data_IF_514007916639
#
_entry.id   IF_514007916639
#
_cell.length_a   1.000
_cell.length_b   1.000
_cell.length_c   1.000
_cell.angle_alpha   90.00
_cell.angle_beta   90.00
_cell.angle_gamma   90.00
#
_symmetry.space_group_name_H-M   'P 1'
#
loop_
_entity.id
_entity.type
_entity.pdbx_description
1 polymer ?
#
# COMPACT_ATOMS: atom_id res chain seq x y z
N UNK A 1 28.90 1.60 24.40
CA UNK A 1 27.78 2.28 24.17
C UNK A 1 27.65 3.29 23.84
N UNK A 2 27.04 3.68 22.53
CA UNK A 2 27.82 5.02 21.79
C UNK A 2 26.16 6.02 22.30
N UNK A 3 26.12 7.07 23.16
CA UNK A 3 25.87 8.00 23.73
C UNK A 3 25.04 8.60 22.32
N UNK A 4 24.14 8.34 21.11
CA UNK A 4 23.93 9.35 20.52
C UNK A 4 22.47 10.27 21.32
N UNK A 5 23.52 11.27 21.68
CA UNK A 5 22.52 12.17 22.24
C UNK A 5 21.31 12.88 20.82
N UNK A 6 20.24 12.77 21.91
CA UNK A 6 18.76 13.10 20.76
C UNK A 6 19.04 13.98 19.70
N UNK A 7 18.84 14.40 18.56
CA UNK A 7 19.02 15.42 17.67
C UNK A 7 17.84 16.71 17.62
N UNK A 8 17.03 16.68 18.81
CA UNK A 8 16.25 17.46 19.31
C UNK A 8 16.14 18.04 20.35
N UNK A 9 16.25 19.28 21.15
CA UNK A 9 16.10 19.38 22.47
C UNK A 9 14.58 18.82 23.17
N UNK A 10 13.67 18.67 24.91
CA UNK A 10 12.91 18.59 24.97
C UNK A 10 11.77 19.57 24.63
N UNK A 11 12.03 20.81 23.96
CA UNK A 11 11.22 21.37 23.98
C UNK A 11 10.95 21.00 22.25
N UNK A 12 11.77 20.94 21.50
CA UNK A 12 11.14 20.51 20.24
C UNK A 12 10.91 19.22 19.79
N UNK A 13 10.87 18.44 20.97
CA UNK A 13 10.41 17.15 21.04
C UNK A 13 8.49 17.66 21.40
N UNK A 14 8.44 18.51 22.27
CA UNK A 14 7.15 18.67 22.09
C UNK A 14 6.40 19.53 21.25
N UNK A 15 7.17 20.25 20.65
CA UNK A 15 6.25 21.46 19.87
C UNK A 15 6.32 20.31 18.32
N UNK A 16 6.98 19.47 18.05
CA UNK A 16 6.43 18.61 16.65
C UNK A 16 5.47 17.44 17.06
N UNK A 17 5.30 17.37 18.32
CA UNK A 17 4.40 16.19 19.00
C UNK A 17 2.95 16.79 18.58
N UNK A 18 2.88 17.91 19.08
CA UNK A 18 1.60 19.55 19.18
C UNK A 18 1.22 19.37 17.52
N UNK A 19 2.46 19.64 17.01
CA UNK A 19 2.28 19.42 15.17
C UNK A 19 1.84 18.76 14.71
N UNK A 20 2.35 17.24 14.76
CA UNK A 20 1.42 16.27 14.54
C UNK A 20 0.27 16.19 14.84
N UNK A 21 -0.15 15.72 16.14
CA UNK A 21 -1.38 15.92 17.00
C UNK A 21 -2.69 17.09 15.83
N UNK A 22 -1.85 18.38 16.02
CA UNK A 22 -2.53 19.14 14.93
C UNK A 22 -3.09 18.46 13.54
N UNK A 23 -2.04 17.87 12.85
CA UNK A 23 -1.77 17.69 11.09
C UNK A 23 -3.24 16.22 11.46
N UNK A 24 -3.08 15.50 12.18
CA UNK A 24 -3.67 14.48 12.42
C UNK A 24 -5.28 14.62 12.62
N UNK A 25 -5.61 15.67 13.42
CA UNK A 25 -7.02 16.30 13.69
C UNK A 25 -7.39 17.09 12.51
N UNK A 26 -6.83 17.21 11.59
CA UNK A 26 -6.83 18.25 10.37
C UNK A 26 -7.33 17.15 9.44
N UNK A 27 -6.40 16.11 9.46
CA UNK A 27 -6.69 15.00 8.42
C UNK A 27 -7.93 14.31 8.91
N UNK A 28 -8.21 14.09 9.99
CA UNK A 28 -9.27 13.28 10.47
C UNK A 28 -10.56 14.01 10.25
N UNK A 29 -10.69 15.62 9.92
CA UNK A 29 -11.96 16.25 9.57
C UNK A 29 -12.01 16.11 8.23
N UNK A 30 -10.80 16.01 7.38
CA UNK A 30 -11.18 16.44 6.20
C UNK A 30 -11.36 15.36 5.24
N UNK A 31 -11.30 13.75 6.35
CA UNK A 31 -11.79 12.56 6.13
C UNK A 31 -13.04 11.83 5.14
N UNK A 32 -13.74 12.55 5.41
CA UNK A 32 -15.38 12.33 4.36
C UNK A 32 -14.78 12.80 3.30
N UNK A 33 -14.22 13.50 2.86
CA UNK A 33 -13.68 13.79 1.21
C UNK A 33 -13.33 12.75 0.31
N UNK A 34 -13.93 12.61 -0.71
CA UNK A 34 -13.80 11.67 -1.77
C UNK A 34 -12.23 12.22 -2.37
N UNK A 35 -11.49 10.77 -1.99
CA UNK A 35 -9.96 11.07 -2.15
C UNK A 35 -9.73 10.01 -3.03
N UNK A 36 -8.61 9.98 -3.54
CA UNK A 36 -8.09 8.97 -4.41
C UNK A 36 -7.73 7.82 -3.58
N UNK A 37 -7.88 6.53 -3.23
CA UNK A 37 -6.76 5.79 -2.59
C UNK A 37 -5.89 5.42 -2.51
N UNK A 38 -5.23 6.09 -3.00
CA UNK A 38 -3.59 5.46 -3.62
C UNK A 38 -2.77 5.81 -2.75
N UNK A 39 -1.68 5.56 -2.41
CA UNK A 39 -0.68 5.75 -1.21
C UNK A 39 0.43 7.42 -1.76
N UNK A 40 0.77 7.43 -2.50
CA UNK A 40 1.41 9.13 -2.38
C UNK A 40 0.54 10.47 -2.80
N UNK A 41 -0.97 9.98 -3.55
CA UNK A 41 -1.36 11.28 -3.61
C UNK A 41 -3.09 10.91 -2.81
N UNK A 42 -3.53 10.24 -1.96
CA UNK A 42 -4.55 9.44 -1.88
C UNK A 42 -4.30 9.37 -0.63
N UNK A 43 -5.58 8.73 0.16
CA UNK A 43 -5.89 8.03 1.13
C UNK A 43 -4.70 7.27 1.81
N UNK A 44 -4.58 6.30 1.18
CA UNK A 44 -3.44 5.20 1.68
C UNK A 44 -2.47 6.15 2.47
N UNK A 45 -1.43 7.10 2.01
CA UNK A 45 -0.62 7.43 3.04
C UNK A 45 -1.44 8.23 4.07
N UNK A 46 -2.47 9.29 3.83
CA UNK A 46 -2.84 9.69 5.25
C UNK A 46 -3.66 9.05 5.87
N UNK A 47 -3.83 7.51 5.74
CA UNK A 47 -4.16 6.50 6.81
C UNK A 47 -2.88 5.24 7.14
N UNK A 48 -1.82 5.75 6.61
CA UNK A 48 -0.64 4.93 7.29
C UNK A 48 -0.39 5.73 8.39
N UNK A 49 -0.01 7.64 7.85
CA UNK A 49 0.26 7.94 9.19
C UNK A 49 -1.14 8.12 10.04
N UNK A 50 -2.22 8.19 10.29
CA UNK A 50 -3.47 7.94 10.86
C UNK A 50 -3.30 6.82 12.02
N UNK A 51 -3.02 5.81 10.91
CA UNK A 51 -2.61 4.65 12.10
C UNK A 51 -1.63 4.35 12.91
N UNK A 52 -0.35 4.69 12.33
CA UNK A 52 0.76 5.32 12.77
C UNK A 52 0.57 6.12 14.47
N UNK A 53 -0.18 6.81 14.21
CA UNK A 53 -1.09 8.05 15.25
C UNK A 53 -1.53 7.31 16.47
N UNK A 54 -2.83 6.44 16.12
CA UNK A 54 -3.46 5.67 16.35
C UNK A 54 -3.18 5.21 17.58
N UNK A 55 -2.04 4.32 16.54
CA UNK A 55 -1.56 2.91 17.17
C UNK A 55 -0.37 3.56 18.67
N UNK A 56 0.21 4.55 18.26
CA UNK A 56 0.86 5.13 19.42
C UNK A 56 0.19 6.07 20.49
N UNK A 57 -1.14 6.17 20.36
CA UNK A 57 -1.79 7.05 21.12
C UNK A 57 -2.49 5.82 22.04
N UNK A 58 -2.94 5.00 21.40
CA UNK A 58 -2.99 3.39 21.86
C UNK A 58 -4.94 3.67 22.07
N UNK A 59 -5.61 4.27 20.74
CA UNK A 59 -6.50 4.67 20.66
C UNK A 59 -7.44 3.54 19.79
N UNK A 60 -8.16 3.11 20.09
CA UNK A 60 -8.83 2.09 19.09
C UNK A 60 -9.79 2.40 18.89
N UNK A 61 -10.41 3.34 19.11
CA UNK A 61 -12.23 3.95 18.85
C UNK A 61 -11.89 4.63 16.93
N UNK A 62 -10.68 6.02 17.31
CA UNK A 62 -10.12 6.36 16.29
C UNK A 62 -9.84 5.11 15.03
N UNK A 63 -8.73 4.38 15.89
CA UNK A 63 -8.06 2.99 14.76
C UNK A 63 -9.66 2.29 14.02
N UNK A 64 -10.55 2.06 14.55
CA UNK A 64 -11.18 1.43 14.00
C UNK A 64 -11.90 2.46 13.14
N UNK A 65 -12.41 3.28 13.29
CA UNK A 65 -13.25 4.49 12.39
C UNK A 65 -12.26 4.02 10.97
N UNK A 66 -11.08 4.58 11.37
CA UNK A 66 -9.94 4.95 9.96
C UNK A 66 -9.82 3.72 9.51
N UNK A 67 -10.10 2.47 10.11
CA UNK A 67 -9.79 1.18 9.20
C UNK A 67 -10.88 0.93 8.20
N UNK A 68 -12.31 1.29 8.78
CA UNK A 68 -13.69 0.68 8.50
C UNK A 68 -13.90 1.35 6.63
N UNK A 69 -13.66 2.74 6.67
CA UNK A 69 -13.79 3.74 5.73
C UNK A 69 -12.89 3.15 4.92
N UNK A 70 -11.58 3.16 5.37
CA UNK A 70 -10.49 2.62 4.16
C UNK A 70 -10.28 1.45 3.23
N UNK A 71 -11.17 0.42 4.21
CA UNK A 71 -11.55 -1.00 3.61
C UNK A 71 -12.89 -0.99 2.63
N UNK A 72 -13.34 0.06 2.92
CA UNK A 72 -14.58 -0.59 2.25
C UNK A 72 -14.33 0.52 0.86
N UNK A 73 -13.63 1.38 0.39
CA UNK A 73 -12.86 2.25 -0.70
C UNK A 73 -11.93 1.11 -1.43
N UNK A 74 -11.57 0.24 -0.81
CA UNK A 74 -10.53 -0.85 -1.41
C UNK A 74 -10.70 -1.79 -2.08
N UNK A 75 -12.13 -2.34 -1.69
CA UNK A 75 -13.28 -3.66 -2.19
C UNK A 75 -13.88 -2.26 -2.61
N UNK A 76 -14.25 -1.55 -3.12
CA UNK A 76 -14.82 -0.99 -4.57
C UNK A 76 -14.26 -0.88 -5.69
N UNK A 77 -12.66 -0.87 -5.29
CA UNK A 77 -11.80 -0.65 -6.21
C UNK A 77 -11.05 -2.38 -6.61
N UNK A 78 -11.04 -3.34 -5.90
CA UNK A 78 -10.95 -4.68 -6.24
C UNK A 78 -12.16 -4.99 -7.15
N UNK A 79 -12.97 -4.84 -7.07
CA UNK A 79 -14.26 -4.98 -7.69
C UNK A 79 -14.21 -4.56 -9.06
N UNK A 80 -14.14 -3.07 -9.34
CA UNK A 80 -13.68 -2.38 -10.50
C UNK A 80 -12.28 -3.22 -10.96
N UNK A 81 -11.37 -3.29 -10.97
CA UNK A 81 -10.03 -4.05 -11.16
C UNK A 81 -10.18 -5.72 -11.63
N UNK A 82 -10.99 -6.21 -11.22
CA UNK A 82 -11.73 -8.13 -11.69
C UNK A 82 -12.26 -7.77 -12.25
N UNK A 83 -13.24 -7.23 -12.93
CA UNK A 83 -13.92 -6.79 -14.49
C UNK A 83 -12.78 -6.49 -15.62
N UNK A 84 -11.28 -5.75 -15.58
CA UNK A 84 -10.68 -5.72 -16.68
C UNK A 84 -9.55 -7.09 -15.95
N UNK A 85 -9.12 -7.36 -17.96
CA UNK A 85 -8.31 -8.37 -18.16
C UNK A 85 -7.27 -7.49 -19.03
N UNK A 86 -7.29 -6.42 -19.76
CA UNK A 86 -6.00 -6.02 -20.08
C UNK A 86 -4.99 -4.95 -18.99
N UNK A 87 -4.02 -5.68 -19.09
CA UNK A 87 -2.67 -5.06 -18.05
C UNK A 87 -2.41 -3.51 -18.58
N UNK A 88 -2.76 -3.48 -19.59
CA UNK A 88 -2.76 -1.46 -19.66
C UNK A 88 -4.07 -1.10 -18.72
N UNK A 89 -5.03 -1.48 -18.25
CA UNK A 89 -6.42 -1.29 -17.44
C UNK A 89 -6.22 -1.16 -16.06
N UNK A 90 -4.97 -2.17 -15.54
CA UNK A 90 -4.58 -2.47 -14.28
C UNK A 90 -3.63 -1.48 -14.33
N UNK A 91 -3.92 -0.36 -13.19
CA UNK A 91 -3.15 0.57 -12.51
C UNK A 91 -2.42 -0.26 -11.42
N UNK A 92 -1.12 -0.38 -11.58
CA UNK A 92 -0.61 -1.39 -10.36
C UNK A 92 0.51 -0.78 -9.98
N UNK A 93 0.85 0.63 -10.31
CA UNK A 93 2.10 1.48 -9.96
C UNK A 93 2.06 1.87 -8.56
N UNK A 94 3.02 1.83 -8.04
CA UNK A 94 3.57 2.04 -6.20
C UNK A 94 2.91 3.39 -6.10
N UNK A 95 2.82 4.45 -6.35
CA UNK A 95 2.50 5.70 -6.02
C UNK A 95 0.97 6.12 -6.24
N UNK A 96 0.28 5.71 -7.28
CA UNK A 96 -1.05 6.07 -7.51
C UNK A 96 -1.90 4.69 -7.94
N UNK A 97 -1.55 3.61 -7.82
CA UNK A 97 -2.20 2.00 -7.67
C UNK A 97 -2.24 0.84 -6.63
N UNK A 98 -2.84 -0.31 -7.08
CA UNK A 98 -2.52 -0.68 -6.67
C UNK A 98 -1.58 -2.20 -6.07
N UNK A 99 -0.40 -1.54 -6.39
CA UNK A 99 0.59 -2.36 -5.89
C UNK A 99 0.95 -1.22 -4.59
N UNK A 100 0.61 0.34 -4.54
CA UNK A 100 0.81 0.91 -3.62
C UNK A 100 0.13 0.74 -2.12
N UNK A 101 -1.35 0.39 -2.49
CA UNK A 101 -2.08 -0.15 -1.55
C UNK A 101 -1.59 -1.31 -0.89
N UNK A 102 -1.36 -2.49 -1.91
CA UNK A 102 -0.92 -3.99 -1.20
C UNK A 102 0.54 -3.66 -0.71
N UNK A 103 1.50 -2.52 -0.71
CA UNK A 103 2.45 -2.53 0.08
C UNK A 103 2.31 -1.65 1.34
N UNK A 104 1.40 -1.19 1.78
CA UNK A 104 0.71 -0.48 2.51
C UNK A 104 0.05 -1.33 3.69
N UNK A 105 -0.82 -2.10 3.11
CA UNK A 105 -1.27 -3.46 3.82
C UNK A 105 -0.42 -4.35 4.18
N UNK A 106 0.36 -4.91 2.92
CA UNK A 106 1.37 -5.73 4.21
C UNK A 106 2.57 -4.91 5.03
N UNK A 107 2.61 -3.60 5.07
CA UNK A 107 3.31 -3.12 6.18
C UNK A 107 2.42 -3.24 7.23
N UNK A 108 1.64 -2.50 7.45
CA UNK A 108 0.61 -2.51 8.57
C UNK A 108 0.37 -4.28 9.38
N UNK A 109 0.26 -5.30 8.38
CA UNK A 109 0.04 -6.21 9.11
C UNK A 109 1.08 -6.99 9.51
N UNK A 110 2.75 -6.41 8.93
CA UNK A 110 3.91 -6.70 9.62
C UNK A 110 4.12 -5.94 10.91
N UNK A 111 3.49 -5.16 10.96
CA UNK A 111 3.70 -3.94 12.21
C UNK A 111 2.73 -4.35 13.50
N UNK A 112 1.51 -5.21 13.55
CA UNK A 112 0.65 -5.36 13.82
C UNK A 112 -0.27 -4.25 14.25
N UNK A 113 -0.23 -3.64 13.08
CA UNK A 113 -1.64 -2.48 13.43
C UNK A 113 -2.83 -3.47 12.70
N UNK A 114 -2.52 -3.84 11.91
CA UNK A 114 -4.19 -4.68 11.31
C UNK A 114 -4.42 -5.93 11.42
N UNK A 115 -5.26 -6.86 11.73
CA UNK A 115 -5.34 -8.30 11.97
C UNK A 115 -6.10 -8.59 10.39
N UNK A 116 -5.61 -8.74 9.41
CA UNK A 116 -5.85 -9.05 8.21
C UNK A 116 -5.01 -10.14 7.23
N UNK A 117 -5.35 -11.15 6.38
CA UNK A 117 -4.52 -12.27 5.59
C UNK A 117 -4.11 -11.12 4.37
N UNK A 118 -2.94 -10.91 3.72
CA UNK A 118 -2.69 -10.19 3.02
C UNK A 118 -3.54 -10.72 1.98
N UNK A 119 -3.40 -12.08 1.89
CA UNK A 119 -3.69 -13.11 0.27
C UNK A 119 -5.04 -13.00 0.49
N UNK A 120 -5.90 -13.00 1.70
CA UNK A 120 -7.82 -12.77 1.32
C UNK A 120 -7.63 -11.52 0.89
N UNK A 121 -7.21 -10.59 0.89
CA UNK A 121 -7.47 -8.99 0.51
C UNK A 121 -7.07 -9.02 -0.59
N UNK A 122 -5.65 -9.18 -1.01
CA UNK A 122 -5.03 -8.75 -2.27
C UNK A 122 -4.56 -10.27 -3.43
N UNK A 123 -4.95 -11.30 -3.01
CA UNK A 123 -4.99 -13.01 -3.59
C UNK A 123 -5.56 -12.44 -5.16
N UNK A 124 -6.88 -11.84 -5.17
CA UNK A 124 -7.53 -11.92 -6.30
C UNK A 124 -6.91 -10.74 -7.07
N UNK A 125 -6.12 -9.95 -6.96
CA UNK A 125 -5.35 -8.43 -8.10
C UNK A 125 -4.30 -8.84 -8.12
N UNK A 126 -3.35 -9.99 -7.09
CA UNK A 126 -2.08 -10.19 -7.43
C UNK A 126 -1.40 -10.73 -8.83
N UNK A 127 -2.17 -11.60 -9.40
CA UNK A 127 -1.95 -12.31 -10.78
C UNK A 127 -2.30 -10.70 -11.65
N UNK A 128 -2.69 -9.76 -11.59
CA UNK A 128 -2.76 -8.37 -12.56
C UNK A 128 -1.69 -7.92 -12.41
N UNK A 129 -1.68 -7.22 -11.02
CA UNK A 129 -0.28 -6.21 -10.75
C UNK A 129 0.60 -7.23 -11.38
N UNK A 130 0.72 -8.57 -11.25
CA UNK A 130 1.95 -8.83 -11.37
C UNK A 130 2.12 -9.14 -13.36
N UNK A 131 1.20 -9.27 -14.04
CA UNK A 131 1.27 -9.29 -15.29
C UNK A 131 1.75 -7.60 -16.10
N UNK A 132 1.05 -6.44 -15.31
CA UNK A 132 1.02 -5.03 -15.12
C UNK A 132 3.08 -5.00 -15.06
N UNK A 133 3.25 -5.61 -14.55
CA UNK A 133 4.98 -5.49 -14.08
C UNK A 133 5.53 -6.16 -15.70
N UNK A 134 5.14 -7.25 -15.84
CA UNK A 134 5.59 -7.48 -17.03
C UNK A 134 5.63 -6.94 -18.23
N UNK A 135 4.14 -6.26 -18.24
CA UNK A 135 4.31 -5.22 -19.67
C UNK A 135 5.10 -4.17 -19.05
N UNK A 136 4.93 -3.65 -18.28
CA UNK A 136 6.01 -2.32 -17.77
C UNK A 136 7.58 -2.49 -17.95
N UNK A 137 8.19 -3.52 -17.88
CA UNK A 137 8.92 -4.56 -18.41
C UNK A 137 9.11 -4.23 -20.14
N UNK A 138 8.52 -4.89 -20.33
CA UNK A 138 8.09 -4.63 -22.25
C UNK A 138 8.19 -3.42 -22.67
N UNK A 139 7.52 -2.26 -22.59
CA UNK A 139 7.44 -0.68 -22.63
C UNK A 139 8.37 -0.29 -22.44
N UNK A 140 9.48 -0.92 -21.94
CA UNK A 140 11.04 0.17 -20.95
C UNK A 140 10.40 1.01 -19.59
N UNK A 141 9.55 0.66 -18.99
CA UNK A 141 8.88 2.22 -17.81
C UNK A 141 9.19 1.17 -16.63
N UNK A 142 10.54 1.35 -15.93
CA UNK A 142 11.46 1.08 -15.17
C UNK A 142 11.34 2.23 -13.60
N UNK A 143 10.60 2.79 -13.55
CA UNK A 143 10.43 4.12 -12.64
C UNK A 143 9.90 3.45 -11.52
N UNK A 144 10.10 4.19 -10.40
CA UNK A 144 9.91 3.62 -8.98
C UNK A 144 8.54 3.98 -8.95
N UNK A 145 7.99 4.81 -8.85
CA UNK A 145 6.82 5.46 -8.66
C UNK A 145 5.62 4.91 -9.57
N UNK A 146 6.18 5.25 -11.07
CA UNK A 146 4.50 5.13 -11.91
C UNK A 146 5.17 3.32 -12.69
N UNK A 147 6.01 2.72 -12.86
CA UNK A 147 6.75 2.05 -13.22
C UNK A 147 6.72 0.49 -12.42
N UNK A 148 7.67 0.03 -13.40
CA UNK A 148 7.71 -1.65 -13.43
C UNK A 148 8.86 -1.95 -11.90
N UNK A 149 9.59 -0.93 -11.37
CA UNK A 149 10.82 -1.26 -10.50
C UNK A 149 9.81 -1.16 -8.97
N UNK A 150 8.77 -0.34 -8.88
CA UNK A 150 7.85 -0.12 -7.76
C UNK A 150 6.89 -0.91 -7.47
N UNK A 151 6.20 -1.62 -8.49
CA UNK A 151 5.24 -2.96 -8.86
C UNK A 151 5.86 -4.10 -8.04
N UNK A 152 7.25 -4.21 -8.48
CA UNK A 152 8.41 -5.55 -8.15
C UNK A 152 8.68 -5.39 -6.61
N UNK A 153 9.05 -3.92 -6.15
CA UNK A 153 8.81 -4.16 -4.71
C UNK A 153 8.08 -4.55 -4.26
N UNK A 154 6.81 -4.20 -4.19
CA UNK A 154 5.74 -4.81 -4.12
C UNK A 154 5.60 -6.28 -4.05
N UNK A 155 5.84 -7.15 -5.38
CA UNK A 155 5.73 -8.64 -5.96
C UNK A 155 7.13 -9.21 -4.69
N UNK A 156 7.57 -8.60 -4.88
CA UNK A 156 9.36 -9.11 -3.68
C UNK A 156 8.59 -9.37 -2.20
N UNK A 157 7.88 -8.15 -1.59
CA UNK A 157 7.31 -8.22 -0.26
C UNK A 157 6.23 -9.32 -0.08
N UNK A 158 5.84 -9.69 -1.37
CA UNK A 158 4.47 -11.00 -1.60
C UNK A 158 5.17 -12.22 -1.95
N UNK A 159 6.40 -11.99 -2.46
CA UNK A 159 7.02 -13.48 -2.60
C UNK A 159 7.52 -14.70 -1.51
N UNK A 160 7.53 -13.34 -0.54
CA UNK A 160 8.13 -14.57 0.42
C UNK A 160 7.00 -15.24 1.54
N UNK A 161 5.70 -14.92 0.69
CA UNK A 161 4.43 -15.14 1.03
C UNK A 161 3.79 -16.11 -0.02
N UNK A 162 4.41 -15.60 -1.48
CA UNK A 162 3.29 -16.91 -2.13
C UNK A 162 3.96 -17.93 -2.88
N UNK A 163 3.03 -18.96 -2.87
CA UNK A 163 3.47 -20.61 -3.55
C UNK A 163 4.45 -20.06 -4.48
N UNK A 164 5.45 -20.29 -4.61
CA UNK A 164 6.27 -20.51 -6.02
C UNK A 164 5.36 -21.17 -7.25
N UNK A 165 4.43 -21.75 -7.21
CA UNK A 165 3.51 -21.87 -8.62
C UNK A 165 3.28 -21.21 -9.16
N UNK A 166 2.59 -20.19 -8.78
CA UNK A 166 1.84 -18.98 -9.30
C UNK A 166 2.90 -18.19 -10.39
N UNK A 167 4.19 -17.94 -9.89
CA UNK A 167 5.34 -17.12 -10.67
C UNK A 167 5.94 -18.39 -12.15
N UNK A 168 5.45 -19.84 -12.09
CA UNK A 168 5.93 -20.09 -12.81
C UNK A 168 4.54 -20.62 -14.11
N UNK A 169 3.66 -20.49 -13.78
CA UNK A 169 2.14 -21.15 -14.64
C UNK A 169 2.47 -20.25 -16.05
N UNK A 170 2.73 -18.98 -15.55
CA UNK A 170 2.54 -18.10 -16.88
C UNK A 170 4.12 -17.84 -17.73
N UNK A 171 5.18 -18.25 -17.28
CA UNK A 171 6.71 -18.08 -17.35
C UNK A 171 6.81 -19.48 -18.69
N UNK A 172 5.69 -20.23 -18.47
CA UNK A 172 6.00 -21.35 -19.53
C UNK A 172 4.89 -21.97 -20.29
N UNK A 173 4.23 -20.74 -20.51
CA UNK A 173 2.88 -20.57 -22.05
C UNK A 173 3.59 -19.81 -23.04
N UNK A 174 4.75 -19.13 -22.56
CA UNK A 174 5.61 -18.28 -23.77
C UNK A 174 6.79 -18.95 -24.21
N UNK A 175 7.24 -19.70 -24.02
CA UNK A 175 8.14 -20.75 -24.23
C UNK A 175 7.69 -22.15 -25.53
N UNK A 176 6.50 -22.04 -25.70
CA UNK A 176 6.48 -23.11 -26.65
C UNK A 176 6.08 -22.33 -28.27
N UNK A 177 6.25 -21.53 -28.42
CA UNK A 177 6.21 -20.52 -29.83
C UNK A 177 7.38 -19.96 -30.07
N UNK A 178 8.37 -20.58 -30.32
CA UNK A 178 9.63 -20.82 -31.05
C UNK A 178 9.54 -21.26 -31.95
#
# INVERSE_FOLDING_TARGET
MNNKQPIFTETDQKNIWQKIDEIALLLMMRFDRDHDPFLMYGEAGIQLFLFHRCFELDDEECYAKVADKYFQKIDNIHKKTLYTNDPQECNACLADGLGGIGWMLDYMIRYPMIEADLFDVMGSVDPKIFRRMIYDVQEDRYDLLQGAAGIALYCMNRNERFPREYLNRDCRKKNKTL
#
